data_IF_397243727551
#
_entry.id   IF_397243727551
#
_cell.length_a   1.000
_cell.length_b   1.000
_cell.length_c   1.000
_cell.angle_alpha   90.00
_cell.angle_beta   90.00
_cell.angle_gamma   90.00
#
_symmetry.space_group_name_H-M   'P 1'
#
loop_
_entity.id
_entity.type
_entity.pdbx_description
1 polymer ?
#
# COMPACT_ATOMS: atom_id res chain seq x y z
N UNK A 1 -18.39 46.82 47.49
CA UNK A 1 -18.80 45.58 46.88
C UNK A 1 -19.16 45.84 44.98
N UNK A 2 -18.76 46.49 44.51
CA UNK A 2 -19.12 47.33 43.49
C UNK A 2 -17.92 46.59 42.29
N UNK A 3 -17.17 46.14 42.31
CA UNK A 3 -16.12 45.73 41.58
C UNK A 3 -15.56 44.17 41.04
N UNK A 4 -16.30 43.68 42.11
CA UNK A 4 -16.37 41.79 41.50
C UNK A 4 -17.47 41.37 40.92
N UNK A 5 -18.58 42.23 40.90
CA UNK A 5 -20.10 42.15 39.93
C UNK A 5 -19.40 42.63 38.47
N UNK A 6 -18.88 43.85 38.09
CA UNK A 6 -18.29 43.92 36.83
C UNK A 6 -17.22 42.39 36.08
N UNK A 7 -16.62 42.27 37.02
CA UNK A 7 -15.32 40.89 36.83
C UNK A 7 -16.20 39.97 35.92
N UNK A 8 -17.32 39.40 37.40
CA UNK A 8 -18.01 38.43 36.91
C UNK A 8 -19.34 38.63 35.43
N UNK A 9 -19.71 40.43 34.99
CA UNK A 9 -19.70 40.47 33.94
C UNK A 9 -19.06 40.33 32.60
N UNK A 10 -18.36 40.57 32.47
CA UNK A 10 -17.32 40.94 31.65
C UNK A 10 -16.70 39.35 31.18
N UNK A 11 -16.37 38.24 32.23
CA UNK A 11 -16.45 36.95 32.04
C UNK A 11 -17.20 36.49 31.01
N UNK A 12 -18.76 36.31 31.41
CA UNK A 12 -19.90 36.05 31.10
C UNK A 12 -20.01 36.80 29.36
N UNK A 13 -20.43 37.92 29.48
CA UNK A 13 -20.03 38.34 27.73
C UNK A 13 -18.79 37.20 26.68
N UNK A 14 -17.82 37.21 27.58
CA UNK A 14 -16.42 36.79 26.92
C UNK A 14 -16.96 35.48 26.37
N UNK A 15 -17.71 34.81 27.22
CA UNK A 15 -17.96 33.16 27.34
C UNK A 15 -19.29 33.26 25.91
N UNK A 16 -20.29 33.79 26.13
CA UNK A 16 -21.07 34.25 25.22
C UNK A 16 -20.94 34.37 23.32
N UNK A 17 -19.42 35.24 23.70
CA UNK A 17 -18.80 35.88 22.05
C UNK A 17 -18.50 34.77 21.17
N UNK A 18 -18.15 33.66 21.87
CA UNK A 18 -17.14 32.53 21.40
C UNK A 18 -18.25 31.51 21.02
N UNK A 19 -19.12 31.54 21.33
CA UNK A 19 -20.62 30.70 20.30
C UNK A 19 -20.96 30.74 18.85
N UNK A 20 -20.58 31.99 18.51
CA UNK A 20 -21.39 32.84 17.31
C UNK A 20 -20.33 32.63 16.03
N UNK A 21 -19.19 32.15 16.23
CA UNK A 21 -18.22 32.15 15.14
C UNK A 21 -18.46 30.99 14.72
N UNK A 22 -19.02 29.78 15.08
CA UNK A 22 -19.41 28.42 14.34
C UNK A 22 -19.82 27.99 13.09
N UNK A 23 -20.52 29.04 12.76
CA UNK A 23 -21.60 29.19 11.53
C UNK A 23 -21.57 30.25 10.40
N UNK A 24 -20.12 30.59 9.74
CA UNK A 24 -19.58 31.34 8.88
C UNK A 24 -19.04 30.40 7.74
N UNK A 25 -19.37 28.76 7.51
CA UNK A 25 -18.64 28.13 6.79
C UNK A 25 -19.36 28.25 5.66
N UNK A 26 -18.86 29.45 4.76
CA UNK A 26 -19.71 29.49 3.31
C UNK A 26 -19.29 27.83 2.78
N UNK A 27 -20.40 27.45 1.93
CA UNK A 27 -20.16 26.24 1.29
C UNK A 27 -19.25 26.53 0.14
N UNK A 28 -18.21 25.69 0.59
CA UNK A 28 -16.95 25.24 -0.70
C UNK A 28 -17.99 24.79 -1.49
N UNK A 29 -18.27 25.86 -2.86
CA UNK A 29 -18.52 24.96 -3.93
C UNK A 29 -17.11 23.60 -3.92
N UNK A 30 -18.37 22.23 -3.69
CA UNK A 30 -18.14 21.53 -4.65
C UNK A 30 -18.07 20.81 -5.54
N UNK A 31 -16.80 21.49 -6.32
CA UNK A 31 -16.60 21.32 -7.85
C UNK A 31 -16.65 19.58 -7.11
N UNK A 32 -17.27 18.91 -7.66
CA UNK A 32 -17.04 17.49 -8.12
C UNK A 32 -15.41 17.17 -8.29
N UNK A 33 -14.92 16.90 -7.44
CA UNK A 33 -13.36 16.04 -7.61
C UNK A 33 -13.58 14.79 -8.29
N UNK A 34 -13.27 15.13 -9.21
CA UNK A 34 -12.95 13.87 -10.09
C UNK A 34 -12.10 12.82 -8.93
N UNK A 35 -13.20 11.89 -8.79
CA UNK A 35 -12.02 10.49 -7.47
C UNK A 35 -11.79 10.06 -9.15
N UNK A 36 -9.65 10.45 -8.86
CA UNK A 36 -9.05 9.99 -9.56
C UNK A 36 -9.18 8.61 -9.08
N UNK A 37 -9.31 7.45 -9.80
CA UNK A 37 -9.02 6.22 -8.86
C UNK A 37 -7.35 5.59 -8.48
N UNK A 38 -7.12 5.25 -7.60
CA UNK A 38 -6.16 5.24 -6.92
C UNK A 38 -5.59 3.67 -7.68
N UNK A 39 -5.31 3.34 -9.09
CA UNK A 39 -5.15 2.51 -9.50
C UNK A 39 -4.15 1.47 -8.60
N UNK A 40 -2.97 1.84 -8.02
CA UNK A 40 -2.36 0.97 -6.98
C UNK A 40 -2.95 0.72 -5.45
N UNK A 41 -4.31 0.98 -5.28
CA UNK A 41 -4.82 -0.02 -3.86
C UNK A 41 -5.78 -0.93 -4.37
N UNK A 42 -5.61 -0.94 -6.10
CA UNK A 42 -5.99 -2.44 -6.73
C UNK A 42 -4.90 -3.69 -6.81
N UNK A 43 -3.36 -3.54 -6.67
CA UNK A 43 -2.31 -4.08 -6.49
C UNK A 43 -2.32 -4.72 -5.23
N UNK A 44 -2.48 -4.30 -3.69
CA UNK A 44 -2.30 -3.89 -2.30
C UNK A 44 -2.55 -5.65 -2.43
N UNK A 45 -3.14 -6.15 -2.46
CA UNK A 45 -4.06 -7.89 -2.05
C UNK A 45 -2.64 -8.87 -3.26
N UNK A 46 -2.17 -8.42 -4.16
CA UNK A 46 -1.08 -9.26 -4.86
C UNK A 46 0.01 -8.86 -4.59
N UNK A 47 0.67 -7.95 -3.81
CA UNK A 47 1.37 -7.35 -3.26
C UNK A 47 1.88 -8.23 -1.89
N UNK A 48 1.06 -7.88 -1.45
CA UNK A 48 0.82 -8.60 0.46
C UNK A 48 1.09 -10.27 -0.27
N UNK A 49 -0.18 -10.67 -0.79
CA UNK A 49 0.73 -12.04 -1.26
C UNK A 49 2.28 -12.31 -1.78
N UNK A 50 2.57 -11.67 -2.11
CA UNK A 50 3.89 -11.73 -3.11
C UNK A 50 4.76 -11.81 -2.08
N UNK A 51 4.71 -10.70 -1.57
CA UNK A 51 5.76 -10.12 -0.29
C UNK A 51 5.54 -11.31 1.13
N UNK A 52 4.49 -11.74 1.66
CA UNK A 52 4.45 -12.24 2.68
C UNK A 52 3.98 -13.62 2.91
N UNK A 53 2.83 -14.09 2.01
CA UNK A 53 2.70 -15.53 1.95
C UNK A 53 3.82 -16.81 1.53
N UNK A 54 3.58 -17.65 2.60
CA UNK A 54 4.25 -18.95 2.27
C UNK A 54 4.07 -19.89 1.32
N UNK A 55 3.25 -19.57 0.75
CA UNK A 55 2.81 -20.01 -0.52
C UNK A 55 3.34 -19.30 -1.37
N UNK A 56 3.90 -18.18 -1.79
CA UNK A 56 4.77 -17.69 -2.90
C UNK A 56 6.20 -18.47 -2.86
N UNK A 57 6.69 -18.47 -1.66
CA UNK A 57 8.01 -18.99 -1.30
C UNK A 57 7.93 -20.36 -1.69
N UNK A 58 7.14 -21.10 -1.72
CA UNK A 58 6.73 -22.56 -1.56
C UNK A 58 6.73 -22.85 -3.07
N UNK A 59 6.05 -21.51 -4.21
CA UNK A 59 5.93 -22.07 -5.34
C UNK A 59 7.16 -21.53 -6.00
N UNK A 60 8.08 -20.77 -5.76
CA UNK A 60 9.53 -20.58 -6.19
C UNK A 60 10.25 -21.97 -5.87
N UNK A 61 10.08 -22.23 -4.69
CA UNK A 61 10.70 -23.65 -4.69
C UNK A 61 10.44 -24.86 -5.56
N UNK A 62 9.29 -24.83 -5.53
CA UNK A 62 8.27 -25.92 -7.00
C UNK A 62 8.85 -25.86 -7.90
N UNK A 63 8.85 -24.23 -8.17
CA UNK A 63 9.29 -24.13 -9.68
C UNK A 63 10.65 -24.50 -9.85
N UNK A 64 11.81 -24.20 -9.07
CA UNK A 64 13.10 -24.78 -9.06
C UNK A 64 13.44 -26.16 -8.53
N UNK A 65 12.38 -26.89 -7.88
CA UNK A 65 12.94 -28.29 -7.61
C UNK A 65 12.50 -29.18 -9.00
N UNK A 66 11.37 -28.55 -9.83
CA UNK A 66 10.68 -29.34 -10.91
C UNK A 66 12.14 -28.85 -12.11
N UNK A 67 12.26 -27.74 -11.95
CA UNK A 67 13.65 -27.36 -13.05
C UNK A 67 14.79 -28.19 -13.06
N UNK A 68 14.95 -28.31 -11.75
CA UNK A 68 16.12 -29.47 -11.68
C UNK A 68 15.99 -30.80 -12.20
N UNK A 69 14.86 -31.67 -11.57
CA UNK A 69 14.14 -32.49 -11.66
C UNK A 69 14.31 -32.80 -13.28
N UNK A 70 14.02 -31.53 -14.36
CA UNK A 70 13.63 -31.84 -15.47
C UNK A 70 15.18 -31.82 -16.39
N UNK A 71 15.79 -30.94 -15.58
CA UNK A 71 17.25 -30.89 -16.39
C UNK A 71 18.35 -31.99 -15.85
N UNK A 72 17.89 -32.51 -14.82
CA UNK A 72 18.63 -33.68 -14.89
C UNK A 72 18.37 -35.12 -15.66
N UNK A 73 16.97 -35.26 -15.63
CA UNK A 73 16.59 -36.22 -16.92
C UNK A 73 16.93 -36.00 -18.20
N UNK A 74 17.07 -34.59 -18.41
CA UNK A 74 17.70 -33.81 -19.82
C UNK A 74 19.07 -34.22 -19.81
N UNK A 75 20.18 -34.18 -19.19
CA UNK A 75 21.10 -34.49 -18.53
C UNK A 75 21.17 -35.59 -18.79
N UNK A 76 21.07 -36.57 -18.29
CA UNK A 76 20.74 -37.90 -18.15
C UNK A 76 20.95 -38.76 -19.71
N UNK A 77 19.76 -38.01 -20.55
CA UNK A 77 19.48 -38.82 -21.58
C UNK A 77 21.08 -38.17 -22.75
N UNK A 78 21.42 -36.98 -22.70
CA UNK A 78 22.43 -36.53 -22.89
C UNK A 78 22.23 -35.74 -24.32
N UNK A 79 22.97 -34.90 -24.48
CA UNK A 79 22.91 -33.51 -25.52
C UNK A 79 23.69 -33.51 -26.48
N UNK A 80 23.19 -33.11 -28.20
CA UNK A 80 23.96 -32.88 -28.99
C UNK A 80 24.76 -31.39 -29.06
N UNK A 81 24.23 -30.54 -28.21
CA UNK A 81 25.52 -29.53 -28.02
C UNK A 81 25.69 -29.13 -26.40
N UNK A 82 26.47 -28.08 -25.83
CA UNK A 82 26.41 -27.88 -24.39
C UNK A 82 25.12 -27.37 -24.59
N UNK A 83 24.67 -27.79 -23.10
CA UNK A 83 23.05 -27.56 -22.90
C UNK A 83 23.14 -26.29 -22.21
N UNK A 84 22.18 -25.48 -22.02
CA UNK A 84 22.11 -24.21 -21.50
C UNK A 84 20.67 -24.11 -20.94
N UNK A 85 20.44 -22.85 -19.79
CA UNK A 85 18.86 -22.49 -19.37
C UNK A 85 18.85 -21.03 -19.40
N UNK A 86 17.50 -21.01 -19.73
CA UNK A 86 17.69 -19.29 -19.48
C UNK A 86 16.51 -19.09 -18.63
N UNK A 87 16.66 -18.04 -18.04
CA UNK A 87 15.57 -16.99 -16.97
C UNK A 87 15.61 -15.98 -17.05
N UNK A 88 14.71 -15.15 -16.72
CA UNK A 88 13.99 -13.72 -16.59
C UNK A 88 14.93 -13.61 -14.94
N UNK A 89 14.95 -12.03 -14.71
CA UNK A 89 15.46 -11.89 -13.43
C UNK A 89 14.47 -11.07 -13.04
N UNK A 90 13.62 -10.48 -13.45
CA UNK A 90 12.81 -9.69 -12.33
C UNK A 90 11.35 -10.80 -11.66
N UNK A 91 11.00 -10.71 -10.82
CA UNK A 91 10.21 -11.35 -10.01
C UNK A 91 10.42 -13.20 -10.75
N UNK A 92 11.51 -13.71 -11.00
CA UNK A 92 12.29 -14.84 -11.35
C UNK A 92 13.37 -15.52 -10.55
N UNK A 93 14.37 -14.09 -10.34
CA UNK A 93 15.88 -14.86 -9.58
C UNK A 93 15.81 -13.56 -8.52
N UNK A 94 14.98 -12.21 -9.03
CA UNK A 94 15.36 -10.91 -7.99
C UNK A 94 13.65 -10.68 -7.78
N UNK A 95 13.42 -10.19 -6.53
CA UNK A 95 13.04 -9.46 -5.74
C UNK A 95 12.83 -8.56 -6.17
N UNK A 96 11.70 -7.81 -6.22
CA UNK A 96 11.99 -6.06 -6.79
C UNK A 96 9.84 -5.94 -5.84
N UNK A 97 9.84 -6.85 -5.56
CA UNK A 97 8.07 -6.28 -4.66
C UNK A 97 8.65 -4.99 -3.51
N UNK A 98 9.44 -4.91 -3.06
CA UNK A 98 9.69 -3.07 -2.12
C UNK A 98 9.71 -2.08 -2.85
N UNK A 99 9.68 -2.24 -4.20
CA UNK A 99 9.31 -1.02 -5.38
C UNK A 99 8.42 -0.66 -5.70
#
# INVERSE_FOLDING_TARGET
MKMKRGITTLLSVAVLSTSLVACSGTPEKTVAKEEKVKLTEQQLMADLWYQTAGETKALYYQGYNIGQLKLDAILAKGTEKKPAIVLDLDETVLDNSPH
#
